data_IF_351863826170
#
_entry.id   IF_351863826170
#
_cell.length_a   1.000
_cell.length_b   1.000
_cell.length_c   1.000
_cell.angle_alpha   90.00
_cell.angle_beta   90.00
_cell.angle_gamma   90.00
#
_symmetry.space_group_name_H-M   'P 1'
#
loop_
_entity.id
_entity.type
_entity.pdbx_description
1 polymer ?
#
# COMPACT_ATOMS: atom_id res chain seq x y z
N UNK A 1 -5.43 17.12 -15.99
CA UNK A 1 -5.98 16.42 -14.76
C UNK A 1 -5.69 17.03 -13.72
N UNK A 2 -6.92 17.39 -13.30
CA UNK A 2 -7.27 18.21 -12.34
C UNK A 2 -6.51 18.32 -10.90
N UNK A 3 -5.55 18.63 -10.95
CA UNK A 3 -5.26 18.62 -9.46
C UNK A 3 -5.90 18.96 -8.10
N UNK A 4 -6.63 17.86 -7.33
CA UNK A 4 -7.43 17.94 -6.57
C UNK A 4 -7.19 18.02 -5.37
N UNK A 5 -6.49 19.53 -4.71
CA UNK A 5 -5.73 19.56 -3.83
C UNK A 5 -6.70 19.46 -2.04
N UNK A 6 -6.89 18.11 -1.79
CA UNK A 6 -7.49 17.96 -1.06
C UNK A 6 -6.15 17.40 0.55
N UNK A 7 -6.98 18.67 1.15
CA UNK A 7 -5.94 18.78 2.82
C UNK A 7 -6.92 17.68 3.52
N UNK A 8 -6.09 16.58 4.78
CA UNK A 8 -6.81 15.78 5.09
C UNK A 8 -6.33 16.28 6.45
N UNK A 9 -6.47 16.53 7.59
CA UNK A 9 -5.90 16.56 8.97
C UNK A 9 -6.48 15.29 9.78
N UNK A 10 -5.32 14.53 10.33
CA UNK A 10 -5.31 13.27 11.49
C UNK A 10 -4.60 13.69 12.52
N UNK A 11 -5.40 13.50 13.42
CA UNK A 11 -4.41 13.88 15.08
C UNK A 11 -4.30 12.01 15.27
N UNK A 12 -2.50 11.72 15.14
CA UNK A 12 -2.34 10.82 15.46
C UNK A 12 -0.61 10.48 15.39
N UNK A 13 -0.05 9.02 14.72
CA UNK A 13 0.99 8.95 15.10
C UNK A 13 1.98 9.32 13.57
N UNK A 14 2.16 10.49 13.03
CA UNK A 14 2.87 10.84 11.85
C UNK A 14 4.04 10.14 11.31
N UNK A 15 5.04 9.88 12.45
CA UNK A 15 6.00 9.31 11.70
C UNK A 15 6.02 7.85 11.62
N UNK A 16 5.07 6.97 12.88
CA UNK A 16 4.60 5.60 12.48
C UNK A 16 3.64 5.53 10.73
N UNK A 17 3.11 6.41 10.89
CA UNK A 17 2.56 6.52 9.26
C UNK A 17 3.15 6.72 8.13
N UNK A 18 4.13 7.70 7.84
CA UNK A 18 5.48 8.17 7.31
C UNK A 18 6.07 6.56 6.71
N UNK A 19 6.49 5.80 8.08
CA UNK A 19 7.09 4.64 7.71
C UNK A 19 6.32 3.36 6.94
N UNK A 20 4.88 3.30 7.61
CA UNK A 20 4.23 2.32 6.67
C UNK A 20 3.86 3.26 5.46
N UNK A 21 3.65 4.23 4.53
CA UNK A 21 3.78 4.09 3.68
C UNK A 21 4.87 4.42 3.01
N UNK A 22 6.09 4.60 3.73
CA UNK A 22 7.52 4.06 2.62
C UNK A 22 8.02 2.64 2.56
N UNK A 23 7.61 2.07 2.95
CA UNK A 23 7.54 0.45 3.17
C UNK A 23 6.39 0.07 2.43
N UNK A 24 5.67 0.37 1.60
CA UNK A 24 4.52 0.41 1.17
C UNK A 24 5.28 0.62 -0.57
N UNK A 25 5.55 1.79 -0.46
CA UNK A 25 6.41 2.80 -1.47
C UNK A 25 7.73 1.47 -2.21
N UNK A 26 7.87 1.61 -1.21
CA UNK A 26 9.77 0.88 -1.30
C UNK A 26 8.88 -0.79 -2.03
N UNK A 27 7.95 -1.58 -1.26
CA UNK A 27 7.34 -2.76 -1.99
C UNK A 27 7.28 -2.57 -3.40
N UNK A 28 6.46 -1.69 -3.46
CA UNK A 28 5.81 -0.89 -5.28
C UNK A 28 6.81 -0.85 -6.02
N UNK A 29 8.11 -0.23 -5.58
CA UNK A 29 9.34 0.36 -6.41
C UNK A 29 9.73 -0.98 -6.86
N UNK A 30 9.93 -1.85 -5.90
CA UNK A 30 10.80 -3.10 -6.22
C UNK A 30 10.54 -4.00 -6.92
N UNK A 31 9.47 -4.20 -7.07
CA UNK A 31 8.18 -5.09 -7.96
C UNK A 31 8.27 -4.28 -9.33
N UNK A 32 8.10 -3.05 -9.33
CA UNK A 32 8.17 -2.19 -10.59
C UNK A 32 9.63 -1.99 -11.35
N UNK A 33 10.35 -2.01 -10.36
CA UNK A 33 11.62 -1.92 -10.96
C UNK A 33 12.09 -3.44 -11.89
N UNK A 34 11.75 -4.58 -11.15
CA UNK A 34 11.85 -6.16 -11.81
C UNK A 34 10.99 -6.39 -12.88
N UNK A 35 9.68 -5.80 -13.00
CA UNK A 35 9.03 -5.94 -14.16
C UNK A 35 9.56 -4.98 -15.54
N UNK A 36 9.39 -5.69 -16.46
CA UNK A 36 9.79 -5.10 -17.63
C UNK A 36 8.30 -4.25 -18.46
N UNK A 37 7.95 -3.05 -17.96
CA UNK A 37 6.86 -2.54 -18.32
C UNK A 37 6.64 -1.46 -18.83
N UNK A 38 6.43 -0.87 -19.91
CA UNK A 38 6.06 0.23 -20.88
C UNK A 38 5.85 1.44 -20.07
N UNK A 39 5.23 1.19 -19.30
CA UNK A 39 4.87 2.29 -17.99
C UNK A 39 4.88 1.69 -16.83
N UNK A 40 5.20 2.42 -15.70
CA UNK A 40 5.30 2.19 -14.55
C UNK A 40 4.73 3.05 -13.66
N UNK A 41 3.16 3.05 -12.82
CA UNK A 41 2.76 3.76 -12.23
C UNK A 41 2.51 3.29 -10.89
N UNK A 42 2.73 4.38 -9.50
CA UNK A 42 2.60 4.11 -8.36
C UNK A 42 1.52 5.27 -8.00
N UNK A 43 0.24 4.76 -8.05
CA UNK A 43 -1.19 5.35 -7.50
C UNK A 43 -1.22 5.15 -6.56
N UNK A 44 -1.98 6.86 -5.44
CA UNK A 44 -2.36 7.37 -4.25
C UNK A 44 -3.37 7.85 -4.24
N UNK A 45 -4.29 7.06 -3.87
CA UNK A 45 -5.91 7.58 -3.70
C UNK A 45 -6.01 8.20 -2.09
N UNK A 46 -6.83 9.03 -1.55
CA UNK A 46 -7.12 9.46 -0.47
C UNK A 46 -8.77 9.37 -0.84
N UNK A 47 -9.74 8.91 0.04
CA UNK A 47 -10.75 9.39 0.77
C UNK A 47 -11.20 9.61 1.78
N UNK A 48 -11.94 10.33 2.06
CA UNK A 48 -12.90 10.37 3.79
C UNK A 48 -14.06 9.92 3.85
N UNK A 49 -14.27 8.94 4.99
CA UNK A 49 -15.92 9.00 5.18
C UNK A 49 -16.08 9.49 6.39
N UNK A 50 -18.12 8.81 7.15
CA UNK A 50 -18.01 9.19 8.30
C UNK A 50 -16.76 9.13 9.39
N UNK A 51 -16.44 7.73 9.28
CA UNK A 51 -16.08 7.19 10.41
C UNK A 51 -14.36 7.36 10.03
N UNK A 52 -13.78 6.89 8.96
CA UNK A 52 -12.32 6.50 8.51
C UNK A 52 -11.99 7.50 7.61
N UNK A 53 -10.55 7.82 7.28
CA UNK A 53 -9.96 8.30 6.63
C UNK A 53 -9.46 7.35 5.55
N UNK A 54 -9.47 6.84 4.67
CA UNK A 54 -9.06 5.42 3.42
C UNK A 54 -7.62 6.30 2.91
N UNK A 55 -7.03 5.29 3.11
CA UNK A 55 -5.30 5.56 1.85
C UNK A 55 -5.19 4.17 1.39
N UNK A 56 -4.98 4.48 -0.20
CA UNK A 56 -4.68 3.19 -0.85
C UNK A 56 -3.86 3.62 -2.08
N UNK A 57 -2.64 2.70 -1.95
CA UNK A 57 -1.59 2.88 -2.45
C UNK A 57 -1.72 1.66 -3.77
N UNK A 58 -1.47 1.98 -5.03
CA UNK A 58 -1.94 1.29 -6.38
C UNK A 58 -0.14 0.95 -7.17
N UNK A 59 0.47 -0.09 -7.71
CA UNK A 59 1.04 -0.42 -8.60
C UNK A 59 0.30 -1.07 -9.63
N UNK A 60 1.16 -0.88 -11.07
CA UNK A 60 0.46 -2.02 -12.06
C UNK A 60 1.35 -3.05 -12.40
N UNK A 61 2.02 -3.49 -11.25
CA UNK A 61 3.46 -4.54 -12.00
C UNK A 61 2.61 -6.07 -11.55
N UNK A 62 1.08 -6.54 -11.96
CA UNK A 62 0.65 -7.32 -11.94
C UNK A 62 -0.06 -8.14 -10.85
N UNK A 63 -0.02 -7.53 -9.83
CA UNK A 63 -0.20 -7.98 -8.40
C UNK A 63 0.34 -8.87 -7.45
N UNK A 64 -0.23 -9.41 -6.58
CA UNK A 64 0.26 -10.44 -5.31
C UNK A 64 -0.44 -11.75 -5.84
N UNK A 65 0.91 -12.74 -5.57
CA UNK A 65 0.04 -14.28 -6.08
C UNK A 65 -1.26 -14.07 -4.84
N UNK A 66 -2.25 -15.21 -5.18
CA UNK A 66 -3.41 -15.72 -4.49
C UNK A 66 -2.84 -16.39 -3.28
N UNK A 67 -1.77 -17.57 -3.42
CA UNK A 67 -1.25 -18.08 -2.25
C UNK A 67 -0.18 -16.84 -1.52
N UNK A 68 0.15 -16.04 -1.47
CA UNK A 68 0.81 -14.84 -0.66
C UNK A 68 0.02 -14.07 0.00
N UNK A 69 -1.27 -13.69 -0.10
CA UNK A 69 -2.17 -12.52 0.25
C UNK A 69 -2.38 -12.82 1.45
N UNK A 70 -3.09 -13.88 1.84
CA UNK A 70 -3.13 -14.15 3.46
C UNK A 70 -1.64 -13.98 4.31
N UNK A 71 -0.90 -14.34 3.65
CA UNK A 71 0.84 -14.50 4.10
C UNK A 71 1.99 -12.66 4.14
N UNK A 72 1.42 -12.10 3.59
CA UNK A 72 2.61 -11.16 3.11
C UNK A 72 2.41 -10.09 4.34
N UNK A 73 1.75 -10.38 5.18
CA UNK A 73 1.94 -9.70 7.01
C UNK A 73 2.35 -10.25 7.45
N UNK A 74 2.56 -11.80 7.46
CA UNK A 74 3.05 -12.69 8.34
C UNK A 74 4.93 -12.22 8.48
N UNK A 75 5.13 -12.55 9.54
CA UNK A 75 6.69 -12.00 10.01
C UNK A 75 7.50 -12.35 9.10
N UNK A 76 8.42 -12.51 8.46
CA UNK A 76 9.69 -12.85 7.42
C UNK A 76 9.34 -13.56 6.34
N UNK A 77 7.98 -13.32 5.94
CA UNK A 77 7.54 -13.29 4.56
C UNK A 77 8.03 -12.34 3.96
N UNK A 78 8.49 -13.08 2.27
CA UNK A 78 9.52 -12.43 1.57
C UNK A 78 9.49 -12.94 0.43
N UNK A 79 8.93 -12.60 -1.14
CA UNK A 79 9.45 -13.22 -1.85
C UNK A 79 11.09 -12.76 -2.79
N UNK A 80 12.13 -12.13 -2.02
CA UNK A 80 12.41 -11.54 -2.33
C UNK A 80 13.85 -12.38 -1.98
N UNK A 81 14.96 -12.21 -2.43
CA UNK A 81 16.45 -12.71 -2.58
C UNK A 81 16.67 -12.34 -0.59
N UNK A 82 17.39 -13.50 0.15
CA UNK A 82 17.47 -13.39 1.83
C UNK A 82 18.40 -11.88 1.59
N UNK A 83 19.47 -11.21 0.41
CA UNK A 83 20.11 -10.33 0.79
C UNK A 83 19.13 -9.11 0.73
N UNK A 84 17.93 -9.03 -0.04
CA UNK A 84 17.01 -7.73 -0.60
C UNK A 84 15.92 -7.53 0.87
N UNK A 85 16.12 -8.40 1.49
CA UNK A 85 14.43 -8.21 2.15
C UNK A 85 14.33 -8.83 3.48
N UNK A 86 14.29 -8.86 4.99
CA UNK A 86 13.82 -9.28 6.06
C UNK A 86 12.49 -9.77 6.34
N UNK A 87 11.72 -9.48 5.32
CA UNK A 87 10.00 -9.32 5.41
C UNK A 87 9.33 -9.32 6.89
N UNK A 88 10.07 -7.88 7.38
CA UNK A 88 9.39 -7.49 8.65
C UNK A 88 8.64 -6.43 8.14
N UNK A 89 8.55 -5.85 7.16
CA UNK A 89 8.15 -4.60 6.77
C UNK A 89 6.64 -4.27 6.80
N UNK A 90 6.47 -5.16 6.32
CA UNK A 90 4.80 -5.12 5.84
C UNK A 90 4.30 -5.62 7.15
N UNK A 91 4.85 -6.91 7.98
CA UNK A 91 4.30 -6.87 9.43
C UNK A 91 4.73 -5.70 10.17
N UNK A 92 5.52 -4.98 10.78
CA UNK A 92 5.39 -3.79 11.30
C UNK A 92 4.49 -3.17 10.81
N UNK A 93 4.62 -2.98 9.67
CA UNK A 93 2.98 -1.53 8.77
C UNK A 93 1.98 -2.28 9.79
N UNK A 94 1.32 -3.57 9.27
CA UNK A 94 0.13 -3.79 9.89
C UNK A 94 0.12 -3.55 11.61
N UNK A 95 1.17 -4.42 12.31
CA UNK A 95 1.03 -4.09 13.76
C UNK A 95 1.01 -2.28 14.26
N UNK A 96 1.76 -1.37 13.54
CA UNK A 96 1.70 0.06 13.60
C UNK A 96 0.39 0.57 13.27
N UNK A 97 -0.31 -0.34 12.09
CA UNK A 97 -2.08 0.60 11.61
C UNK A 97 -3.25 -0.14 12.82
N UNK A 98 -2.69 -1.59 13.44
CA UNK A 98 -3.50 -1.96 13.61
C UNK A 98 -3.31 -2.32 15.47
N UNK A 99 -2.35 -1.91 16.12
CA UNK A 99 -2.24 -2.13 17.41
C UNK A 99 -2.05 -0.42 18.20
N UNK A 100 -1.34 0.59 17.45
CA UNK A 100 -1.28 1.58 17.67
C UNK A 100 -2.43 2.92 17.40
N UNK A 101 -2.50 2.64 16.07
CA UNK A 101 -3.96 4.09 15.40
C UNK A 101 -5.05 3.17 15.07
N UNK A 102 -5.43 1.87 15.73
CA UNK A 102 -6.82 1.16 15.57
C UNK A 102 -7.15 1.57 14.17
N UNK A 103 -6.70 1.29 13.59
CA UNK A 103 -7.14 1.21 12.00
C UNK A 103 -6.84 0.15 11.46
N UNK A 104 -7.09 -0.32 9.83
CA UNK A 104 -6.65 -1.48 9.36
C UNK A 104 -5.98 -1.49 8.41
N UNK A 105 -4.96 -2.46 7.99
CA UNK A 105 -3.76 -2.22 7.01
C UNK A 105 -4.67 -4.12 5.90
N UNK A 106 -4.96 -4.02 4.93
CA UNK A 106 -5.44 -4.81 3.87
C UNK A 106 -4.34 -4.60 2.52
N UNK A 107 -4.34 -5.91 1.81
CA UNK A 107 -4.02 -5.84 0.41
C UNK A 107 -4.74 -6.51 -0.36
N UNK A 108 -4.93 -6.31 -1.29
CA UNK A 108 -6.02 -6.69 -2.44
C UNK A 108 -5.10 -6.70 -4.32
N UNK A 109 -5.67 -7.73 -5.12
CA UNK A 109 -5.16 -7.00 -6.34
C UNK A 109 -6.62 -6.55 -6.93
N UNK A 110 -6.17 -5.08 -8.02
CA UNK A 110 -7.13 -4.42 -7.77
C UNK A 110 -6.96 -4.08 -9.80
N UNK A 111 -7.76 -4.19 -10.44
CA UNK A 111 -7.84 -3.40 -11.97
C UNK A 111 -8.04 -1.81 -11.54
N UNK A 112 -7.51 -1.18 -12.95
CA UNK A 112 -7.89 0.30 -12.99
C UNK A 112 -7.21 1.04 -14.23
N UNK A 113 -8.07 1.99 -14.69
CA UNK A 113 -7.85 2.67 -15.94
C UNK A 113 -6.95 3.44 -15.88
N UNK A 114 -6.24 4.05 -16.54
CA UNK A 114 -5.31 5.21 -16.82
C UNK A 114 -5.09 5.48 -18.15
N UNK A 115 -5.56 6.75 -18.58
CA UNK A 115 -5.68 7.12 -20.17
C UNK A 115 -6.50 6.55 -21.14
N UNK A 116 -7.17 5.69 -21.11
CA UNK A 116 -7.73 3.91 -21.03
C UNK A 116 -7.76 3.25 -21.49
N UNK A 117 -6.63 3.02 -20.86
CA UNK A 117 -5.92 1.97 -20.69
C UNK A 117 -6.13 0.89 -19.64
N UNK A 118 -6.44 0.04 -19.24
CA UNK A 118 -6.50 -1.06 -18.37
C UNK A 118 -5.31 -1.40 -17.63
N UNK A 119 -4.98 -1.78 -16.71
CA UNK A 119 -3.98 -2.19 -15.29
C UNK A 119 -4.43 -3.05 -14.43
N UNK A 120 -3.50 -3.75 -14.09
CA UNK A 120 -3.65 -4.86 -12.82
C UNK A 120 -2.33 -4.48 -11.45
N UNK A 121 -2.62 -4.44 -10.61
CA UNK A 121 -1.64 -4.47 -9.41
C UNK A 121 -2.19 -4.76 -8.35
N UNK A 122 -0.94 -4.37 -7.63
CA UNK A 122 -1.51 -4.69 -5.99
C UNK A 122 -2.06 -3.37 -5.58
N UNK A 123 -2.92 -3.71 -4.30
CA UNK A 123 -3.64 -2.61 -3.46
C UNK A 123 -3.62 -2.57 -1.61
N UNK A 124 -2.62 -1.59 -1.65
CA UNK A 124 -2.65 -1.72 -0.14
C UNK A 124 -3.19 -0.67 0.04
N UNK A 125 -4.92 -1.23 0.94
CA UNK A 125 -5.89 -0.07 1.94
C UNK A 125 -5.75 -0.16 3.09
N UNK A 126 -5.42 1.30 3.87
CA UNK A 126 -4.84 1.70 4.79
C UNK A 126 -6.35 2.90 5.71
N UNK A 127 -6.85 2.43 6.46
CA UNK A 127 -8.02 2.79 7.21
C UNK A 127 -7.40 2.79 8.47
N UNK A 128 -7.92 4.49 8.59
CA UNK A 128 -7.63 4.74 9.86
C UNK A 128 -9.07 5.54 10.34
N UNK A 129 -9.28 5.43 11.96
CA UNK A 129 -10.41 6.12 11.97
C UNK A 129 -10.33 7.47 12.42
N UNK A 130 -11.38 8.28 11.74
CA UNK A 130 -11.47 9.82 11.96
C UNK A 130 -12.75 10.28 12.76
N UNK A 131 -12.52 10.55 13.72
CA UNK A 131 -13.14 11.26 14.89
C UNK A 131 -12.50 11.55 16.00
#
# INVERSE_FOLDING_TARGET
>A
QDKVNFKIKLIGYPSELMQVLINIFNNAKDILEEKDLAKKYLLISMSKTSTHIIIKVYDNAGGISKDHLSSIFDPYFTTKHKAQGTGIGLYMSKEMIEKHMKGSLTASNRSFDVDGTEYIGACFTIALPYN
#
